data_IF_009653212198
#
_entry.id   IF_009653212198
#
_cell.length_a   1.000
_cell.length_b   1.000
_cell.length_c   1.000
_cell.angle_alpha   90.00
_cell.angle_beta   90.00
_cell.angle_gamma   90.00
#
_symmetry.space_group_name_H-M   'P 1'
#
loop_
_entity.id
_entity.type
_entity.pdbx_description
1 polymer ?
#
# COMPACT_ATOMS: atom_id res chain seq x y z
N UNK A 1 3.32 -10.16 -22.83
CA UNK A 1 3.32 -8.65 -21.45
C UNK A 1 4.23 -6.97 -21.99
N UNK A 2 3.63 -6.37 -22.11
CA UNK A 2 4.18 -4.99 -22.16
C UNK A 2 5.62 -4.87 -21.56
N UNK A 3 6.53 -4.14 -22.27
CA UNK A 3 7.68 -3.67 -21.14
C UNK A 3 7.49 -2.95 -20.30
N UNK A 4 7.88 -3.35 -19.28
CA UNK A 4 7.67 -2.58 -17.84
C UNK A 4 8.76 -1.18 -17.92
N UNK A 5 8.57 -0.43 -17.34
CA UNK A 5 8.93 0.91 -17.44
C UNK A 5 9.60 1.13 -16.37
N UNK A 6 8.85 0.87 -14.88
CA UNK A 6 8.36 1.65 -13.43
C UNK A 6 9.99 0.75 -12.86
N UNK A 7 10.35 1.84 -12.32
CA UNK A 7 11.40 1.71 -11.51
C UNK A 7 10.92 1.59 -9.64
N UNK A 8 11.31 1.26 -8.60
CA UNK A 8 11.14 1.19 -7.17
C UNK A 8 10.98 2.31 -6.97
N UNK A 9 12.10 3.40 -7.69
CA UNK A 9 12.45 5.11 -7.92
C UNK A 9 10.61 6.03 -7.89
N UNK A 10 9.49 5.30 -8.78
CA UNK A 10 8.71 6.04 -9.54
C UNK A 10 7.79 5.85 -8.01
N UNK A 11 6.64 6.73 -7.90
CA UNK A 11 6.01 7.07 -7.24
C UNK A 11 4.66 5.85 -7.38
N UNK A 12 4.15 5.20 -6.06
CA UNK A 12 3.27 4.26 -6.18
C UNK A 12 2.18 4.91 -5.35
N UNK A 13 1.98 5.89 -4.80
CA UNK A 13 0.68 6.13 -4.24
C UNK A 13 0.96 7.82 -3.49
N UNK A 14 -0.25 8.50 -3.93
CA UNK A 14 -0.20 9.82 -2.93
C UNK A 14 -1.13 10.02 -2.33
N UNK A 15 -1.12 9.96 -1.11
CA UNK A 15 -2.19 10.71 -0.34
C UNK A 15 -2.41 11.79 0.32
N UNK A 16 -3.80 12.11 0.32
CA UNK A 16 -3.13 13.61 1.24
C UNK A 16 -3.96 13.98 2.67
N UNK A 17 -3.15 14.01 3.43
CA UNK A 17 -3.37 15.13 5.08
C UNK A 17 -3.49 15.77 5.39
N UNK A 18 -4.26 16.54 6.48
CA UNK A 18 -4.33 17.83 6.39
C UNK A 18 -2.71 18.49 7.26
N UNK A 19 -3.09 19.59 6.53
CA UNK A 19 -1.89 20.36 6.63
C UNK A 19 -2.02 21.24 7.36
N UNK A 20 -1.20 21.85 8.62
CA UNK A 20 -1.42 23.18 9.61
C UNK A 20 -1.58 24.03 9.51
N UNK A 21 -0.99 24.57 7.88
CA UNK A 21 -1.45 25.81 7.32
C UNK A 21 -3.00 26.10 6.48
N UNK A 22 -3.54 24.54 6.88
CA UNK A 22 -4.74 24.63 6.24
C UNK A 22 -5.41 23.74 4.94
N UNK A 23 -3.70 24.09 4.08
CA UNK A 23 -3.89 23.31 2.53
C UNK A 23 -3.38 21.92 3.38
N UNK A 24 -3.91 20.75 2.28
CA UNK A 24 -3.54 19.63 2.22
C UNK A 24 -2.19 19.41 1.75
N UNK A 25 -1.85 18.48 2.14
CA UNK A 25 -0.05 18.20 1.97
C UNK A 25 0.05 16.81 1.61
N UNK A 26 -0.24 16.16 -0.28
CA UNK A 26 0.67 15.07 -0.60
C UNK A 26 1.96 14.47 0.33
N UNK A 27 1.39 13.29 0.74
CA UNK A 27 2.66 12.29 1.20
C UNK A 27 3.08 11.18 0.06
N UNK A 28 4.30 11.74 -0.46
CA UNK A 28 4.70 11.22 -1.99
C UNK A 28 5.65 9.86 -1.12
N UNK A 29 4.89 8.35 -1.77
CA UNK A 29 5.94 7.38 -1.46
C UNK A 29 6.22 6.58 -3.00
N UNK A 30 7.04 5.80 -3.09
CA UNK A 30 7.42 5.11 -4.06
C UNK A 30 7.58 4.06 -3.99
N UNK A 31 7.15 2.68 -4.92
CA UNK A 31 7.35 1.90 -5.24
C UNK A 31 7.96 0.98 -4.06
N UNK A 32 9.38 1.25 -3.67
CA UNK A 32 9.59 0.69 -2.64
C UNK A 32 10.06 0.71 -1.32
N UNK A 33 8.93 2.11 -0.86
CA UNK A 33 8.45 2.17 0.75
C UNK A 33 7.34 1.09 0.87
N UNK A 34 6.82 0.96 -0.25
CA UNK A 34 5.63 0.15 -0.14
C UNK A 34 6.06 -1.86 0.12
N UNK A 35 7.27 -1.80 -0.89
CA UNK A 35 7.57 -3.24 -0.71
C UNK A 35 8.58 -3.41 0.98
N UNK A 36 9.45 -2.06 1.24
CA UNK A 36 9.61 -1.93 2.15
C UNK A 36 8.78 -2.28 3.72
N UNK A 37 7.40 -2.04 3.76
CA UNK A 37 6.52 -2.26 4.84
C UNK A 37 6.21 -3.15 5.01
N UNK A 38 5.89 -4.09 3.96
CA UNK A 38 5.80 -5.28 4.09
C UNK A 38 7.08 -6.36 3.96
N UNK A 39 8.51 -6.12 3.91
CA UNK A 39 9.45 -7.12 4.19
C UNK A 39 9.85 -6.20 5.87
N UNK A 40 9.65 -5.29 6.21
CA UNK A 40 9.74 -4.71 7.88
C UNK A 40 8.95 -5.75 8.72
N UNK A 41 7.78 -5.96 8.34
CA UNK A 41 6.34 -6.67 8.71
C UNK A 41 6.38 -8.23 8.70
N UNK A 42 6.95 -8.97 7.63
CA UNK A 42 6.92 -10.57 7.58
C UNK A 42 6.88 -11.10 8.45
N UNK A 43 7.55 -10.67 9.77
CA UNK A 43 8.13 -11.70 11.09
C UNK A 43 6.79 -11.96 11.94
N UNK A 44 6.05 -10.47 11.71
CA UNK A 44 4.62 -10.98 12.53
C UNK A 44 3.79 -11.00 12.37
N UNK A 45 3.50 -10.79 10.91
CA UNK A 45 2.55 -11.16 10.02
C UNK A 45 1.92 -12.03 9.43
N UNK A 46 2.74 -13.07 8.75
CA UNK A 46 3.36 -14.11 7.87
C UNK A 46 2.36 -13.94 7.15
N UNK A 47 2.07 -13.01 6.05
CA UNK A 47 1.00 -13.33 4.81
C UNK A 47 1.10 -13.98 4.02
N UNK A 48 -0.18 -14.55 3.62
CA UNK A 48 -0.22 -15.57 2.98
C UNK A 48 -1.54 -15.94 1.92
N UNK A 49 -1.54 -16.49 0.65
CA UNK A 49 -2.87 -17.10 0.28
C UNK A 49 -4.29 -17.41 0.67
N UNK A 50 -3.85 -17.59 2.26
CA UNK A 50 -5.07 -18.09 3.15
C UNK A 50 -5.70 -16.37 4.00
N UNK A 51 -5.08 -15.53 3.47
CA UNK A 51 -5.35 -14.22 4.23
C UNK A 51 -6.85 -13.83 3.42
N UNK A 52 -7.64 -13.21 4.14
CA UNK A 52 -8.66 -12.51 3.86
C UNK A 52 -8.71 -11.46 4.54
N UNK A 53 -8.32 -10.24 3.33
CA UNK A 53 -8.58 -8.58 3.96
C UNK A 53 -9.55 -7.88 3.50
N UNK A 54 -10.71 -7.36 4.55
CA UNK A 54 -11.75 -6.43 4.11
C UNK A 54 -11.08 -5.23 3.34
N UNK A 55 -11.21 -4.46 2.14
CA UNK A 55 -11.07 -2.70 2.24
C UNK A 55 -12.04 -2.45 3.11
N UNK A 56 -11.76 -2.25 4.13
CA UNK A 56 -12.55 -1.08 5.07
C UNK A 56 -12.23 0.27 5.14
N UNK A 57 -10.91 0.29 5.17
CA UNK A 57 -10.91 1.85 4.87
C UNK A 57 -11.31 2.47 3.99
N UNK A 58 -11.20 4.27 3.93
CA UNK A 58 -11.16 4.71 2.53
C UNK A 58 -9.57 4.41 1.97
N UNK A 59 -9.76 4.18 0.57
CA UNK A 59 -8.35 4.60 -0.05
C UNK A 59 -8.11 5.80 -0.41
N UNK A 60 -8.66 6.83 0.52
CA UNK A 60 -7.73 7.69 1.05
C UNK A 60 -7.11 8.16 2.04
N UNK A 61 -7.15 6.86 2.74
CA UNK A 61 -6.81 6.60 4.20
C UNK A 61 -4.99 5.67 4.12
N UNK A 62 -3.86 5.76 4.79
CA UNK A 62 -2.84 5.39 4.26
C UNK A 62 -2.74 3.58 4.88
N UNK A 63 -3.79 3.36 5.67
CA UNK A 63 -4.37 1.89 6.10
C UNK A 63 -4.47 1.25 5.14
N UNK A 64 -5.17 1.56 4.28
CA UNK A 64 -5.86 0.59 2.91
C UNK A 64 -4.72 0.49 2.05
N UNK A 65 -3.72 0.68 2.17
CA UNK A 65 -2.38 0.15 1.28
C UNK A 65 -1.95 -0.86 1.75
N UNK A 66 -1.88 -1.10 3.04
CA UNK A 66 -1.77 -2.54 3.97
C UNK A 66 -2.82 -3.56 3.52
N UNK A 67 -3.97 -3.05 3.71
CA UNK A 67 -5.26 -3.90 3.56
C UNK A 67 -5.28 -4.70 1.72
N UNK A 68 -5.03 -3.58 0.86
CA UNK A 68 -5.26 -3.90 -0.60
C UNK A 68 -3.51 -4.85 -0.33
N UNK A 69 -2.57 -4.14 -0.14
CA UNK A 69 -1.34 -5.01 -0.83
C UNK A 69 -0.81 -5.86 0.14
N UNK A 70 -1.40 -6.16 1.19
CA UNK A 70 -1.05 -7.20 2.05
C UNK A 70 -2.12 -8.43 1.40
N UNK A 71 -2.97 -8.52 0.46
CA UNK A 71 -3.73 -9.22 0.43
C UNK A 71 -3.20 -9.94 -1.57
N UNK A 72 -2.85 -8.69 -2.06
CA UNK A 72 -2.63 -8.97 -3.57
C UNK A 72 -1.04 -9.35 -3.73
N UNK A 73 -0.14 -8.65 -2.59
CA UNK A 73 0.97 -9.26 -2.91
C UNK A 73 1.60 -10.69 -2.27
N UNK A 74 0.62 -11.11 -1.78
CA UNK A 74 0.84 -12.62 -0.82
C UNK A 74 -0.49 -13.59 -1.79
N UNK A 75 -1.35 -13.53 -2.72
CA UNK A 75 -1.73 -13.93 -2.92
C UNK A 75 -3.49 -14.73 -2.32
N UNK A 76 -3.70 -13.54 -1.20
CA UNK A 76 -4.66 -13.58 -0.65
C UNK A 76 -5.83 -13.07 -0.98
N UNK A 77 -6.56 -12.84 -0.34
CA UNK A 77 -8.67 -12.09 -1.44
C UNK A 77 -8.32 -10.80 -0.55
N UNK A 78 -9.03 -9.60 -1.28
CA UNK A 78 -9.56 -8.26 -1.22
C UNK A 78 -11.06 -8.36 -0.77
N UNK A 79 -11.60 -8.05 0.15
CA UNK A 79 -13.22 -8.23 0.29
C UNK A 79 -13.58 -6.84 0.68
N UNK A 80 -14.57 -5.86 -0.68
CA UNK A 80 -15.25 -4.84 -0.93
C UNK A 80 -16.40 -4.67 0.02
#
# INVERSE_FOLDING_TARGET
NPVNQTTPDNLAYVIYTSGSTGKPKGTLLAHHNLIRLFAATDDWFKFSEKDVWTLFHSFAFDFSVWEIFGALLHGGRLVI
#
